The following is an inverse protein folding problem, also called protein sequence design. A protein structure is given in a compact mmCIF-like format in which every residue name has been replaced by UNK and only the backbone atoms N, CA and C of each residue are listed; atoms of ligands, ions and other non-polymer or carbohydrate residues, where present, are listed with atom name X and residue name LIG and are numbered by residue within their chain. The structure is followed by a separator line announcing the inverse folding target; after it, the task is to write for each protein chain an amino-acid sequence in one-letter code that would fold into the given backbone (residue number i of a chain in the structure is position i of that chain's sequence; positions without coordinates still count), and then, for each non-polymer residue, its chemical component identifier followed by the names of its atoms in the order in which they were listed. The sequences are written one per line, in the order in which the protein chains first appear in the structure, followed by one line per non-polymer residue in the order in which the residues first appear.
data_IF_308290717351
#
_entry.id   IF_308290717351
#
_cell.length_a   1.000
_cell.length_b   1.000
_cell.length_c   1.000
_cell.angle_alpha   90.00
_cell.angle_beta   90.00
_cell.angle_gamma   90.00
#
_symmetry.space_group_name_H-M   'P 1'
#
loop_
_entity.id
_entity.type
_entity.pdbx_description
1 polymer ?
#
# COMPACT_ATOMS: atom_id res chain seq x y z
N UNK A 1 13.73 -5.66 3.52
CA UNK A 1 13.39 -5.34 2.43
C UNK A 1 13.21 -3.40 2.91
N UNK A 2 12.86 -2.94 1.52
CA UNK A 2 12.86 -1.30 1.63
C UNK A 2 11.25 -0.84 1.34
N UNK A 3 10.20 -0.86 2.05
CA UNK A 3 8.93 -0.64 1.91
C UNK A 3 8.17 1.04 2.01
N UNK A 4 7.83 1.00 1.01
CA UNK A 4 6.78 2.08 0.80
C UNK A 4 5.67 1.66 0.53
N UNK A 5 4.14 2.58 1.75
CA UNK A 5 3.09 2.98 1.51
C UNK A 5 2.62 4.26 1.34
N UNK A 6 2.06 4.19 0.44
CA UNK A 6 1.33 5.23 0.05
C UNK A 6 -0.26 4.94 0.68
N UNK A 7 -0.71 6.61 1.42
CA UNK A 7 -1.95 6.26 2.07
C UNK A 7 -2.16 7.77 1.62
N UNK A 8 -3.52 7.98 1.52
CA UNK A 8 -4.18 9.57 0.90
C UNK A 8 -4.25 10.45 1.86
N UNK A 9 -4.19 10.46 3.73
CA UNK A 9 -4.14 11.43 4.12
C UNK A 9 -2.87 10.79 5.80
N UNK A 10 -1.82 11.81 6.17
CA UNK A 10 -0.96 11.66 6.83
C UNK A 10 -1.99 11.79 7.87
N UNK A 11 -2.75 12.66 8.47
CA UNK A 11 -3.70 12.77 9.56
C UNK A 11 -4.30 11.29 10.41
N UNK A 12 -5.29 11.81 11.47
CA UNK A 12 -5.82 10.52 11.82
C UNK A 12 -6.47 9.60 10.93
N UNK A 13 -6.18 8.54 10.43
CA UNK A 13 -6.92 7.80 9.10
C UNK A 13 -7.00 6.11 9.73
N UNK A 14 -7.95 5.35 9.98
CA UNK A 14 -7.54 4.15 10.23
C UNK A 14 -6.58 3.26 9.28
N UNK A 15 -6.41 3.27 8.01
CA UNK A 15 -5.05 2.92 7.38
C UNK A 15 -4.03 4.12 7.51
N UNK A 16 -3.55 4.58 7.61
CA UNK A 16 -2.46 5.76 8.44
C UNK A 16 -2.01 4.82 9.86
N UNK A 17 -3.14 4.71 10.45
CA UNK A 17 -2.84 3.99 11.88
C UNK A 17 -2.09 2.88 11.63
N UNK A 18 -2.89 1.86 11.26
CA UNK A 18 -2.30 0.55 10.57
C UNK A 18 -0.73 0.16 9.79
N UNK A 19 -0.92 1.05 8.99
CA UNK A 19 0.69 1.42 8.17
C UNK A 19 1.38 1.85 9.33
N UNK A 20 1.11 2.59 9.95
CA UNK A 20 2.40 2.90 10.88
C UNK A 20 2.97 1.78 12.26
N UNK A 21 1.55 0.83 12.81
CA UNK A 21 1.88 0.61 13.63
C UNK A 21 3.00 -0.90 13.13
N UNK A 22 2.42 -1.68 11.78
CA UNK A 22 2.82 -2.64 11.27
C UNK A 22 4.60 -2.07 10.78
N UNK A 23 4.50 -0.92 10.16
CA UNK A 23 6.19 -0.58 10.19
C UNK A 23 6.75 -0.39 10.79
N UNK A 24 6.58 0.96 12.09
CA UNK A 24 7.20 0.80 13.31
C UNK A 24 7.32 -0.95 14.11
N UNK A 25 6.31 -1.98 14.27
CA UNK A 25 6.77 -2.93 14.57
C UNK A 25 8.26 -3.47 13.60
N UNK A 26 8.01 -3.31 12.29
CA UNK A 26 8.56 -4.01 11.47
C UNK A 26 9.89 -3.43 11.67
N UNK A 27 10.64 -2.51 11.51
CA UNK A 27 11.63 -1.35 11.77
C UNK A 27 12.31 -1.95 13.17
N UNK A 28 11.64 -2.24 14.26
CA UNK A 28 12.01 -2.32 15.94
C UNK A 28 12.49 -4.01 15.62
N UNK A 29 11.86 -4.76 15.07
CA UNK A 29 12.46 -6.30 15.00
C UNK A 29 13.04 -6.48 13.93
N UNK A 30 13.33 -5.60 13.12
CA UNK A 30 14.66 -5.41 12.27
C UNK A 30 13.85 -6.70 10.29
N UNK A 31 12.41 -6.43 10.35
CA UNK A 31 11.75 -7.07 10.09
C UNK A 31 11.90 -6.61 8.24
N UNK A 32 11.90 -5.06 8.38
CA UNK A 32 12.08 -3.97 7.66
C UNK A 32 13.38 -3.39 7.29
N UNK A 33 14.12 -3.30 6.80
CA UNK A 33 15.09 -2.40 6.41
C UNK A 33 15.38 -1.00 6.62
N UNK A 34 14.38 -0.68 6.12
CA UNK A 34 14.07 0.68 5.24
C UNK A 34 12.51 0.58 5.65
N UNK A 35 11.63 2.04 5.92
CA UNK A 35 10.68 2.37 5.45
C UNK A 35 10.13 3.73 4.94
N UNK A 36 9.09 3.89 4.50
CA UNK A 36 8.82 5.48 3.66
C UNK A 36 7.51 4.94 3.71
N UNK A 37 6.49 6.51 4.44
CA UNK A 37 4.92 6.55 4.22
C UNK A 37 5.02 8.32 3.12
N UNK A 38 3.88 7.79 2.40
CA UNK A 38 3.77 8.67 1.00
C UNK A 38 2.40 8.90 1.50
N UNK A 39 2.00 10.47 1.52
CA UNK A 39 0.33 11.13 1.94
C UNK A 39 0.51 12.03 0.34
N UNK A 40 -0.81 12.32 0.32
CA UNK A 40 -1.52 13.10 -0.36
C UNK A 40 -1.90 14.86 0.27
N UNK A 41 -2.56 14.13 1.47
CA UNK A 41 -3.01 15.49 2.26
C UNK A 41 -2.71 15.53 3.67
N UNK A 42 -2.31 16.55 3.94
CA UNK A 42 -1.67 16.81 5.24
C UNK A 42 -2.51 16.83 6.32
N UNK A 43 -1.97 16.34 7.81
CA UNK A 43 -3.07 16.64 8.71
C UNK A 43 -2.72 16.45 10.33
N UNK A 44 -3.29 16.70 11.58
CA UNK A 44 -2.75 16.28 12.60
C UNK A 44 -2.76 14.51 12.69
N UNK A 45 -1.68 14.36 13.44
CA UNK A 45 -1.55 13.01 13.43
C UNK A 45 -0.65 12.88 14.64
N UNK A 46 -1.28 11.64 16.32
CA UNK A 46 -0.49 11.39 17.11
C UNK A 46 0.20 10.34 17.38
N UNK A 47 0.53 9.42 16.10
CA UNK A 47 1.29 8.47 16.25
C UNK A 47 3.02 9.20 15.79
N UNK A 48 3.39 8.47 16.40
CA UNK A 48 5.11 9.24 15.97
C UNK A 48 4.96 7.50 14.91
N UNK A 49 5.72 8.66 13.90
CA UNK A 49 6.60 7.23 12.92
C UNK A 49 7.83 7.41 13.36
N UNK A 50 8.62 6.46 12.66
CA UNK A 50 10.07 5.78 13.22
C UNK A 50 10.46 5.80 11.42
N UNK A 51 10.31 6.14 10.71
CA UNK A 51 9.93 5.81 9.37
C UNK A 51 10.32 7.11 8.61
N UNK A 52 10.80 7.22 7.17
CA UNK A 52 10.66 8.11 6.57
C UNK A 52 9.08 8.98 6.36
N UNK A 53 9.03 10.24 6.08
CA UNK A 53 7.25 10.56 5.91
C UNK A 53 7.60 11.22 5.20
N UNK A 54 6.84 11.22 3.86
CA UNK A 54 7.09 12.33 2.73
C UNK A 54 5.57 12.47 1.87
N UNK A 55 5.67 13.75 1.57
CA UNK A 55 4.71 13.69 0.56
C UNK A 55 4.47 13.09 -0.86
N UNK A 56 3.73 12.85 -1.04
CA UNK A 56 3.54 11.80 -2.42
C UNK A 56 4.42 12.22 -3.88
N UNK A 57 4.47 13.76 -3.67
CA UNK A 57 5.07 14.10 -4.87
C UNK A 57 6.88 13.75 -4.93
N UNK A 58 7.44 13.29 -3.58
CA UNK A 58 8.71 13.03 -3.11
C UNK A 58 8.61 11.72 -3.61
N UNK A 59 8.02 10.43 -3.92
CA UNK A 59 7.69 9.24 -4.16
C UNK A 59 8.80 9.28 -5.14
N UNK A 60 8.65 9.86 -6.34
CA UNK A 60 9.89 9.83 -7.73
C UNK A 60 10.81 9.62 -7.09
N UNK A 61 11.65 9.68 -6.03
CA UNK A 61 12.76 9.73 -5.17
C UNK A 61 13.37 8.16 -4.91
N UNK A 62 11.64 7.51 -4.57
CA UNK A 62 11.54 6.11 -3.94
C UNK A 62 12.14 4.74 -4.86
N UNK A 63 12.65 3.94 -4.28
CA UNK A 63 13.13 2.52 -4.26
C UNK A 63 13.09 1.65 -3.70
N UNK A 64 12.26 1.13 -3.83
CA UNK A 64 11.81 -0.28 -3.18
C UNK A 64 10.10 -0.86 -3.91
N UNK A 65 9.79 -1.42 -2.93
CA UNK A 65 8.27 -2.37 -3.11
C UNK A 65 7.34 -1.11 -2.37
N UNK A 66 6.37 -0.14 -3.48
CA UNK A 66 5.27 0.57 -3.29
C UNK A 66 4.29 -0.04 -2.64
N UNK A 67 3.59 -0.12 -1.59
CA UNK A 67 2.10 -0.39 -1.49
C UNK A 67 1.08 0.72 -1.59
N UNK A 68 0.24 1.02 -2.35
CA UNK A 68 -0.60 1.83 -2.67
C UNK A 68 -2.17 1.69 -2.12
N UNK A 69 -3.07 2.53 -1.38
CA UNK A 69 -4.14 1.87 -0.89
C UNK A 69 -5.27 2.45 -1.97
N UNK A 70 -5.05 3.11 -2.75
CA UNK A 70 -6.15 3.98 -3.55
C UNK A 70 -6.19 3.85 -5.25
N UNK A 71 -6.97 4.29 -5.52
CA UNK A 71 -7.04 4.50 -6.97
C UNK A 71 -6.16 5.28 -7.81
N UNK A 72 -5.82 6.51 -6.93
CA UNK A 72 -5.12 7.48 -7.41
C UNK A 72 -3.48 7.41 -7.19
N UNK A 73 -3.37 7.20 -5.95
CA UNK A 73 -2.21 6.18 -5.67
C UNK A 73 -1.24 5.55 -6.65
N UNK A 74 -2.32 4.29 -7.33
CA UNK A 74 -1.73 3.39 -8.19
C UNK A 74 -1.58 4.27 -9.35
N UNK A 75 -2.45 5.11 -9.60
CA UNK A 75 -2.25 6.14 -11.03
C UNK A 75 -1.16 6.88 -11.00
N UNK A 76 -0.33 7.58 -9.83
CA UNK A 76 0.62 8.32 -10.13
C UNK A 76 1.95 7.44 -9.36
N UNK A 77 1.60 5.98 -8.97
CA UNK A 77 2.73 5.48 -9.07
C UNK A 77 3.37 4.35 -10.25
N UNK A 78 2.41 4.28 -10.92
CA UNK A 78 2.61 3.61 -12.41
C UNK A 78 2.97 4.67 -13.49
N UNK A 79 2.58 5.73 -13.34
CA UNK A 79 3.64 7.06 -14.01
C UNK A 79 4.86 7.26 -13.63
N UNK A 80 5.17 7.16 -12.49
CA UNK A 80 6.34 7.39 -11.96
C UNK A 80 7.67 7.11 -12.90
N UNK A 81 8.57 7.53 -12.89
CA UNK A 81 9.73 7.49 -13.55
C UNK A 81 10.44 6.65 -13.27
N UNK A 82 10.78 5.87 -11.86
CA UNK A 82 11.63 5.47 -11.16
C UNK A 82 10.75 3.56 -10.83
N UNK A 83 12.24 2.94 -10.91
CA UNK A 83 12.05 1.36 -10.70
C UNK A 83 11.52 1.08 -9.55
N UNK A 84 10.25 1.21 -8.62
CA UNK A 84 9.59 0.63 -7.62
C UNK A 84 8.48 -0.41 -7.76
N UNK A 85 8.61 -1.38 -7.30
CA UNK A 85 7.51 -2.63 -7.66
C UNK A 85 6.13 -2.26 -7.19
N UNK A 86 5.52 -1.68 -7.74
CA UNK A 86 4.08 -1.13 -7.11
C UNK A 86 3.12 -2.34 -6.98
N UNK A 87 2.66 -2.08 -6.09
CA UNK A 87 1.33 -3.52 -5.38
C UNK A 87 0.07 -2.69 -4.97
N UNK A 88 -0.78 -2.85 -5.45
CA UNK A 88 -2.21 -2.46 -5.04
C UNK A 88 -3.02 -3.11 -3.20
N UNK A 89 -2.89 -2.63 -2.52
CA UNK A 89 -3.99 -3.82 -1.51
C UNK A 89 -4.69 -3.56 -1.11
N UNK A 90 -5.87 -3.97 -1.50
CA UNK A 90 -7.08 -4.00 -1.82
C UNK A 90 -8.10 -4.44 -0.21
N UNK A 91 -8.93 -3.69 0.46
CA UNK A 91 -9.97 -3.77 1.22
C UNK A 91 -9.76 -2.79 2.42
N UNK A 92 -8.54 -1.97 2.01
CA UNK A 92 -8.06 -0.92 3.53
C UNK A 92 -9.06 0.85 3.16
N UNK A 93 -9.33 0.78 2.01
CA UNK A 93 -10.26 2.01 1.23
C UNK A 93 -11.61 1.22 0.99
N UNK A 94 -12.38 2.22 0.82
CA UNK A 94 -13.72 1.51 -0.15
C UNK A 94 -13.21 2.16 -1.50
N UNK A 95 -13.11 1.35 -2.87
CA UNK A 95 -12.97 1.58 -3.66
C UNK A 95 -14.10 1.10 -4.61
N UNK A 96 -14.49 1.46 -5.92
CA UNK A 96 -15.67 1.83 -6.97
C UNK A 96 -14.76 0.09 -7.47
N UNK A 97 -16.00 0.00 -8.09
CA UNK A 97 -16.15 -1.54 -8.94
C UNK A 97 -15.92 -0.90 -10.37
N UNK A 98 -15.68 -0.03 -10.80
CA UNK A 98 -15.18 0.86 -11.67
C UNK A 98 -13.91 0.93 -11.57
N UNK A 99 -13.03 1.17 -10.65
CA UNK A 99 -11.69 1.54 -10.26
C UNK A 99 -11.13 0.07 -9.89
N UNK A 100 -11.53 -0.75 -9.61
CA UNK A 100 -10.70 -1.97 -9.58
C UNK A 100 -11.12 -2.84 -10.77
N UNK A 101 -11.90 -2.84 -11.93
CA UNK A 101 -11.46 -3.38 -13.35
C UNK A 101 -10.76 -2.47 -13.63
N UNK A 102 -10.76 -1.02 -13.54
CA UNK A 102 -9.21 -0.12 -13.95
C UNK A 102 -7.79 -0.63 -13.73
N UNK A 103 -7.67 -1.04 -12.38
CA UNK A 103 -6.43 -1.21 -11.90
C UNK A 103 -5.98 -2.45 -12.09
N UNK A 104 -7.06 -3.72 -12.37
CA UNK A 104 -7.02 -5.05 -12.83
C UNK A 104 -6.49 -5.04 -14.24
N UNK A 105 -6.64 -4.19 -15.26
CA UNK A 105 -6.31 -3.53 -16.25
C UNK A 105 -4.45 -3.13 -16.32
N UNK A 106 -4.47 -2.48 -15.24
CA UNK A 106 -3.29 -2.06 -15.30
C UNK A 106 -1.51 -2.73 -14.45
N UNK A 107 -1.81 -4.24 -14.70
CA UNK A 107 -0.63 -4.97 -14.69
C UNK A 107 -0.59 -4.43 -13.22
N UNK A 108 -0.58 -4.31 -12.46
CA UNK A 108 -0.33 -3.64 -10.90
C UNK A 108 -1.03 -5.04 -10.00
N UNK A 109 0.19 -5.86 -9.42
CA UNK A 109 -0.44 -7.05 -8.80
C UNK A 109 -1.35 -6.62 -7.42
N UNK A 110 -2.57 -7.45 -7.40
CA UNK A 110 -3.44 -7.01 -6.02
C UNK A 110 -3.02 -7.74 -4.82
N UNK A 111 -3.27 -7.38 -3.77
CA UNK A 111 -2.92 -8.17 -2.49
C UNK A 111 -4.29 -7.66 -1.88
N UNK A 112 -5.19 -9.14 -1.20
CA UNK A 112 -6.40 -8.15 -0.84
C UNK A 112 -6.32 -8.43 0.57
N UNK A 113 -6.90 -7.59 1.41
CA UNK A 113 -6.76 -7.73 3.34
C UNK A 113 -7.51 -8.65 3.84
N UNK A 114 -8.48 -9.73 3.27
CA UNK A 114 -9.06 -10.51 3.66
C UNK A 114 -10.04 -11.40 2.33
N UNK A 115 -9.90 -12.13 2.87
CA UNK A 115 -11.00 -13.34 1.97
C UNK A 115 -12.34 -13.16 1.15
N UNK A 116 -13.24 -11.78 2.13
CA UNK A 116 -14.11 -11.09 1.39
C UNK A 116 -13.87 -10.04 0.67
N UNK A 117 -12.79 -9.57 0.66
CA UNK A 117 -12.22 -8.38 -0.71
C UNK A 117 -11.41 -9.43 -1.62
N UNK A 118 -10.96 -10.48 -1.26
CA UNK A 118 -10.38 -11.51 -2.49
C UNK A 118 -11.73 -12.42 -3.46
N UNK A 119 -13.14 -12.36 -2.80
CA UNK A 119 -14.01 -13.09 -3.55
C UNK A 119 -14.73 -11.62 -4.25
N UNK A 120 -14.62 -10.61 -3.74
CA UNK A 120 -15.26 -9.23 -4.87
C UNK A 120 -14.52 -9.32 -5.52
N UNK A 121 -12.84 -9.12 -5.50
CA UNK A 121 -12.20 -8.46 -6.46
C UNK A 121 -12.48 -10.01 -7.76
N UNK A 122 -12.09 -10.93 -7.20
CA UNK A 122 -13.05 -11.98 -8.41
C UNK A 122 -14.04 -11.84 -9.18
N UNK A 123 -14.99 -11.50 -7.95
CA UNK A 123 -16.15 -11.34 -8.77
C UNK A 123 -16.14 -10.27 -9.71
N UNK A 124 -16.27 -9.52 -9.55
CA UNK A 124 -15.89 -7.93 -10.61
C UNK A 124 -14.63 -7.72 -11.56
N UNK A 125 -13.84 -8.43 -10.99
CA UNK A 125 -12.51 -8.48 -12.34
C UNK A 125 -12.10 -9.40 -12.93
N UNK A 126 -12.95 -10.32 -12.56
CA UNK A 126 -12.85 -12.18 -13.12
C UNK A 126 -11.26 -12.67 -13.19
N UNK A 127 -10.30 -11.66 -12.32
CA UNK A 127 -9.15 -12.44 -12.25
C UNK A 127 -8.79 -12.47 -10.52
N UNK A 128 -7.83 -13.60 -10.39
CA UNK A 128 -7.40 -13.95 -8.97
C UNK A 128 -6.38 -12.56 -9.01
N UNK A 129 -6.33 -12.15 -7.21
CA UNK A 129 -5.33 -11.39 -6.88
C UNK A 129 -4.24 -12.33 -6.55
N UNK A 130 -2.88 -11.35 -6.53
CA UNK A 130 -1.69 -11.72 -6.27
C UNK A 130 -1.42 -12.67 -4.98
N UNK A 131 -1.97 -12.08 -4.02
CA UNK A 131 -2.47 -13.11 -2.46
C UNK A 131 -3.35 -12.58 -1.92
N UNK A 132 -3.89 -13.31 -0.43
CA UNK A 132 -4.21 -12.51 0.60
C UNK A 132 -3.64 -12.71 1.58
N UNK A 133 -3.47 -11.04 1.94
CA UNK A 133 -2.58 -10.77 3.65
C UNK A 133 -3.53 -9.71 4.66
N UNK A 134 -3.64 -10.68 5.16
CA UNK A 134 -4.72 -9.91 6.28
C UNK A 134 -4.25 -9.03 7.64
N UNK A 135 -4.74 -7.69 7.70
CA UNK A 135 -4.03 -6.82 8.65
C UNK A 135 -2.76 -6.36 8.26
N UNK A 136 -2.61 -6.48 6.99
CA UNK A 136 -0.88 -6.11 6.37
C UNK A 136 0.04 -6.41 7.43
N UNK A 137 -0.03 -7.92 7.74
CA UNK A 137 0.91 -9.11 8.16
C UNK A 137 2.24 -8.72 7.78
N UNK A 138 3.07 -7.86 7.89
CA UNK A 138 4.34 -7.88 7.04
C UNK A 138 5.52 -9.01 7.12
N UNK A 139 4.81 -9.76 7.41
CA UNK A 139 6.05 -11.39 7.46
C UNK A 139 5.44 -11.77 6.21
N UNK A 140 3.78 -12.42 5.95
CA UNK A 140 3.38 -12.63 5.21
C UNK A 140 3.59 -12.18 3.72
N UNK A 141 3.46 -10.37 4.06
CA UNK A 141 4.04 -9.34 3.11
C UNK A 141 5.00 -9.61 2.75
N UNK A 142 6.15 -9.88 3.36
CA UNK A 142 7.55 -10.30 2.36
C UNK A 142 7.74 -11.18 1.79
N UNK A 143 6.63 -12.75 1.94
CA UNK A 143 6.62 -13.48 1.31
C UNK A 143 5.61 -13.80 -0.16
N UNK A 144 5.55 -12.86 -0.10
CA UNK A 144 4.03 -12.07 -1.49
C UNK A 144 5.41 -11.31 -2.67
N UNK A 145 6.11 -10.52 -1.66
CA UNK A 145 6.63 -9.41 -2.48
C UNK A 145 8.33 -9.49 -2.51
N UNK A 146 8.58 -11.16 -2.46
CA UNK A 146 9.92 -10.83 -2.66
C UNK A 146 10.25 -11.04 -4.36
#
# INVERSE_FOLDING_TARGET
MNLGVYVPYAGEHEVMHKALQSINKGLSDGTLEDASIFYDYDGPHTIKADCGFFHGVDMWHFTGTLITCTVESVARAVNAVNKFKTVFYYGWETVSALDLIGISKANVPVICNNKTSEKEYIRLTGKSPASVVEDFDLDALKEVLK
#
